data_IF_073521083477
#
_entry.id   IF_073521083477
#
_cell.length_a   1.000
_cell.length_b   1.000
_cell.length_c   1.000
_cell.angle_alpha   90.00
_cell.angle_beta   90.00
_cell.angle_gamma   90.00
#
_symmetry.space_group_name_H-M   'P 1'
#
loop_
_entity.id
_entity.type
_entity.pdbx_description
1 polymer ?
#
# COMPACT_ATOMS: atom_id res chain seq x y z
N UNK A 1 -10.59 -6.40 16.55
CA UNK A 1 -9.59 -4.78 17.41
C UNK A 1 -10.21 -3.71 16.54
N UNK A 2 -10.11 -2.43 17.37
CA UNK A 2 -10.22 -1.40 16.56
C UNK A 2 -8.83 -0.76 16.26
N UNK A 3 -9.28 -0.52 14.35
CA UNK A 3 -8.32 -0.27 13.73
C UNK A 3 -7.53 0.86 14.09
N UNK A 4 -5.72 0.50 14.14
CA UNK A 4 -5.19 1.28 14.24
C UNK A 4 -4.17 1.75 13.10
N UNK A 5 -4.56 3.15 13.12
CA UNK A 5 -3.70 3.70 11.70
C UNK A 5 -1.95 4.42 11.99
N UNK A 6 -1.13 3.99 11.08
CA UNK A 6 0.31 4.51 11.19
C UNK A 6 0.42 5.60 10.34
N UNK A 7 1.28 6.81 10.42
CA UNK A 7 2.04 7.77 9.08
C UNK A 7 2.80 6.86 8.22
N UNK A 8 2.39 6.85 6.88
CA UNK A 8 3.85 6.40 6.37
C UNK A 8 4.07 7.65 5.24
N UNK A 9 5.64 8.04 5.96
CA UNK A 9 6.26 8.93 4.92
C UNK A 9 6.18 9.01 3.50
N UNK A 10 5.61 9.49 2.85
CA UNK A 10 5.55 9.84 1.42
C UNK A 10 6.64 9.32 0.67
N UNK A 11 7.79 9.98 1.21
CA UNK A 11 9.55 9.34 0.48
C UNK A 11 10.00 8.30 0.85
N UNK A 12 9.39 7.42 1.75
CA UNK A 12 9.60 6.11 1.91
C UNK A 12 8.60 5.02 1.10
N UNK A 13 7.76 5.36 0.27
CA UNK A 13 6.57 4.33 -0.16
C UNK A 13 6.90 3.70 -1.71
N UNK A 14 7.65 4.46 -2.41
CA UNK A 14 8.47 3.55 -2.87
C UNK A 14 9.56 2.42 -2.95
N UNK A 15 10.09 2.53 -1.53
CA UNK A 15 11.00 1.66 -0.91
C UNK A 15 10.86 0.54 -0.10
N UNK A 16 9.21 0.69 0.47
CA UNK A 16 8.22 0.11 0.77
C UNK A 16 8.02 -0.70 -0.52
N UNK A 17 7.66 -0.76 -1.51
CA UNK A 17 6.43 -1.08 -2.16
C UNK A 17 7.84 -1.91 -3.32
N UNK A 18 9.38 -1.75 -2.91
CA UNK A 18 10.42 -2.39 -3.93
C UNK A 18 10.57 -3.57 -2.88
N UNK A 19 10.33 -3.24 -1.45
CA UNK A 19 10.38 -4.74 -0.57
C UNK A 19 9.43 -5.29 -0.40
N UNK A 20 8.22 -4.65 -0.18
CA UNK A 20 6.72 -4.96 0.64
C UNK A 20 6.60 -6.98 0.41
N UNK A 21 7.13 -7.88 -1.00
CA UNK A 21 7.28 -8.92 -0.81
C UNK A 21 7.72 -9.71 0.68
N UNK A 22 8.44 -9.03 1.14
CA UNK A 22 9.17 -9.61 2.08
C UNK A 22 8.34 -9.99 3.63
N UNK A 23 7.61 -8.96 3.82
CA UNK A 23 6.25 -8.74 4.75
C UNK A 23 5.19 -9.79 4.67
N UNK A 24 5.19 -10.47 3.62
CA UNK A 24 4.23 -11.66 2.93
C UNK A 24 2.78 -11.05 2.77
N UNK A 25 3.00 -11.10 1.70
CA UNK A 25 1.56 -10.34 1.19
C UNK A 25 0.55 -10.92 1.21
N UNK A 26 -0.66 -10.45 1.64
CA UNK A 26 -2.12 -11.27 2.07
C UNK A 26 -2.63 -10.96 0.75
N UNK A 27 -2.98 -9.70 0.22
CA UNK A 27 -3.73 -9.82 -1.50
C UNK A 27 -3.27 -7.93 -1.90
N UNK A 28 -3.50 -7.67 -2.83
CA UNK A 28 -3.37 -6.15 -3.48
C UNK A 28 -5.02 -6.26 -4.14
N UNK A 29 -4.94 -4.99 -3.72
CA UNK A 29 -6.51 -4.14 -4.85
C UNK A 29 -6.12 -2.96 -4.96
N UNK A 30 -6.18 -2.41 -5.90
CA UNK A 30 -5.77 -0.98 -6.93
C UNK A 30 -6.87 -0.64 -7.51
N UNK A 31 -7.64 0.73 -7.05
CA UNK A 31 -9.11 0.88 -7.69
C UNK A 31 -8.28 2.19 -8.38
N UNK A 32 -8.33 2.38 -9.99
CA UNK A 32 -8.28 3.71 -10.46
C UNK A 32 -9.59 4.14 -11.02
N UNK A 33 -9.95 5.23 -10.94
CA UNK A 33 -11.39 6.12 -10.91
C UNK A 33 -11.50 6.33 -12.13
N UNK A 34 -10.01 6.87 -12.99
CA UNK A 34 -9.80 7.26 -14.78
C UNK A 34 -9.61 5.95 -15.45
N UNK A 35 -9.75 4.95 -14.95
CA UNK A 35 -9.44 4.04 -16.11
C UNK A 35 -9.98 2.30 -15.27
N UNK A 36 -10.39 1.46 -16.19
CA UNK A 36 -10.70 0.22 -15.53
C UNK A 36 -9.76 -0.72 -16.23
N UNK A 37 -8.52 -0.41 -15.95
CA UNK A 37 -7.47 -1.17 -16.35
C UNK A 37 -7.02 -2.30 -15.18
N UNK A 38 -7.53 -1.59 -13.94
CA UNK A 38 -7.07 -2.21 -12.71
C UNK A 38 -8.62 -3.77 -12.87
N UNK A 39 -9.56 -3.42 -13.25
CA UNK A 39 -10.36 -5.02 -13.19
C UNK A 39 -9.58 -5.75 -14.14
N UNK A 40 -9.23 -5.33 -15.09
CA UNK A 40 -8.33 -6.28 -15.92
C UNK A 40 -7.45 -7.25 -15.24
N UNK A 41 -6.57 -6.63 -14.26
CA UNK A 41 -5.43 -7.13 -13.89
C UNK A 41 -5.84 -8.61 -12.61
N UNK A 42 -5.58 -9.71 -13.30
CA UNK A 42 -6.29 -11.08 -12.64
C UNK A 42 -5.51 -11.24 -11.38
N UNK A 43 -4.05 -11.14 -11.20
CA UNK A 43 -3.06 -11.73 -10.65
C UNK A 43 -2.55 -10.66 -9.45
N UNK A 44 -2.26 -11.04 -7.99
CA UNK A 44 -2.08 -10.18 -7.00
C UNK A 44 -0.47 -9.98 -7.68
N UNK A 45 0.55 -10.72 -8.65
CA UNK A 45 1.59 -10.37 -9.10
C UNK A 45 1.63 -9.03 -10.40
N UNK A 46 0.48 -9.04 -10.83
CA UNK A 46 -0.04 -7.94 -12.15
C UNK A 46 0.23 -6.68 -11.31
N UNK A 47 -1.14 -6.85 -10.26
CA UNK A 47 -1.17 -5.91 -9.67
C UNK A 47 -0.14 -5.02 -9.03
N UNK A 48 0.63 -5.62 -8.04
CA UNK A 48 1.86 -5.54 -7.79
C UNK A 48 3.09 -4.61 -8.83
N UNK A 49 2.92 -5.23 -9.82
CA UNK A 49 3.75 -4.58 -11.02
C UNK A 49 2.65 -3.05 -11.20
N UNK A 50 1.71 -3.01 -11.44
CA UNK A 50 1.40 -2.37 -11.79
C UNK A 50 1.44 -0.66 -10.89
N UNK A 51 0.81 -1.31 -9.43
CA UNK A 51 1.13 -0.32 -8.65
C UNK A 51 2.55 0.26 -8.08
N UNK A 52 2.98 -0.26 -8.74
CA UNK A 52 5.23 0.07 -8.92
C UNK A 52 5.13 1.23 -9.66
N UNK A 53 4.99 0.75 -10.99
CA UNK A 53 4.91 1.66 -12.29
C UNK A 53 4.18 2.87 -11.94
N UNK A 54 2.81 3.10 -11.19
CA UNK A 54 2.13 4.44 -11.00
C UNK A 54 3.18 4.95 -10.17
N UNK A 55 3.47 4.34 -9.03
CA UNK A 55 4.37 4.87 -8.01
C UNK A 55 5.33 5.41 -8.44
N UNK A 56 6.33 5.04 -9.50
CA UNK A 56 7.38 5.64 -10.27
C UNK A 56 6.51 7.06 -11.48
N UNK A 57 5.82 6.53 -12.04
CA UNK A 57 5.40 7.80 -12.66
C UNK A 57 4.30 8.73 -12.36
N UNK A 58 3.80 8.57 -10.83
CA UNK A 58 2.45 9.08 -10.47
C UNK A 58 2.97 10.51 -9.19
N UNK A 59 2.20 11.05 -8.85
CA UNK A 59 2.14 11.93 -7.47
C UNK A 59 1.51 11.24 -6.55
N UNK A 60 1.98 10.99 -5.33
CA UNK A 60 1.52 10.56 -4.27
C UNK A 60 0.99 11.54 -3.42
N UNK A 61 -0.38 11.48 -3.46
CA UNK A 61 -1.41 12.46 -1.93
C UNK A 61 -1.07 12.12 -0.40
N UNK A 62 -1.02 11.05 -0.26
CA UNK A 62 -1.48 10.38 0.58
C UNK A 62 -1.00 8.74 0.90
N UNK A 63 -0.23 8.51 1.96
CA UNK A 63 -0.16 6.98 2.76
C UNK A 63 -0.23 6.72 3.96
N UNK A 64 -0.70 5.90 4.24
CA UNK A 64 -1.19 5.51 5.31
C UNK A 64 -1.39 3.74 5.49
N UNK A 65 -0.45 3.38 6.85
CA UNK A 65 -0.67 1.98 6.96
C UNK A 65 -1.67 1.66 8.09
N UNK A 66 -2.90 0.81 8.19
CA UNK A 66 -3.87 0.48 8.69
C UNK A 66 -3.85 -0.67 9.27
N UNK A 67 -3.87 -1.36 10.31
CA UNK A 67 -3.69 -2.19 11.17
C UNK A 67 -4.77 -2.82 11.56
N UNK A 68 -5.45 -3.64 11.44
CA UNK A 68 -6.65 -4.35 11.84
C UNK A 68 -7.05 -6.02 11.42
N UNK A 69 -7.36 -6.75 12.17
CA UNK A 69 -7.48 -8.38 12.60
C UNK A 69 -6.72 -9.30 12.26
N UNK A 70 -5.54 -8.41 12.50
CA UNK A 70 -3.89 -9.11 13.10
C UNK A 70 -2.99 -9.00 11.09
N UNK A 71 -3.64 -8.18 10.23
CA UNK A 71 -2.97 -7.69 9.30
C UNK A 71 -2.76 -6.56 8.97
N UNK A 72 -1.54 -5.44 8.21
CA UNK A 72 -1.78 -4.36 8.18
C UNK A 72 -1.79 -4.51 6.47
N UNK A 73 -2.62 -3.17 6.42
CA UNK A 73 -3.11 -3.18 5.05
C UNK A 73 -2.30 -1.57 4.71
N UNK A 74 -1.13 -1.27 4.19
CA UNK A 74 -0.97 0.09 3.59
C UNK A 74 -1.98 0.46 2.57
N UNK A 75 -2.33 1.49 2.42
CA UNK A 75 -3.18 2.44 1.77
C UNK A 75 -2.51 3.79 1.20
N UNK A 76 -2.20 3.58 -0.15
CA UNK A 76 -2.06 4.62 -0.73
C UNK A 76 -2.81 5.55 -2.09
N UNK A 77 -3.01 6.38 -1.84
CA UNK A 77 -3.81 7.71 -2.70
C UNK A 77 -2.80 8.61 -3.94
N UNK A 78 -3.18 8.13 -4.91
CA UNK A 78 -2.03 9.14 -5.97
C UNK A 78 -3.43 9.73 -7.10
N UNK A 79 -2.77 11.29 -7.23
CA UNK A 79 -3.50 12.21 -8.42
C UNK A 79 -5.16 12.41 -8.05
N UNK A 80 -5.19 12.04 -6.31
CA UNK A 80 -6.79 11.85 -6.37
C UNK A 80 -7.68 11.10 -7.39
N UNK A 81 -7.70 10.31 -7.76
CA UNK A 81 -7.83 9.23 -8.75
C UNK A 81 -7.42 7.48 -8.84
N UNK A 82 -6.36 7.40 -8.23
CA UNK A 82 -5.88 6.13 -7.86
C UNK A 82 -5.35 5.77 -6.37
N UNK A 83 -6.03 4.61 -5.68
CA UNK A 83 -5.99 3.97 -4.52
C UNK A 83 -5.77 2.77 -4.61
N UNK A 84 -3.84 2.60 -4.27
CA UNK A 84 -3.82 1.32 -3.92
C UNK A 84 -3.50 0.45 -2.48
N UNK A 85 -4.19 -0.31 -2.21
CA UNK A 85 -3.87 -1.24 -1.31
C UNK A 85 -3.44 -2.63 -1.48
N UNK A 86 -2.53 -2.29 -0.28
CA UNK A 86 -1.29 -3.82 0.14
C UNK A 86 -1.99 -4.08 0.94
N UNK A 87 -1.83 -5.40 1.49
CA UNK A 87 -2.54 -6.15 2.65
C UNK A 87 -1.17 -7.06 3.29
N UNK A 88 -0.45 -6.70 4.20
CA UNK A 88 0.85 -7.47 4.64
C UNK A 88 0.55 -8.56 6.06
N UNK A 89 0.85 -9.94 5.92
CA UNK A 89 0.99 -10.38 7.40
C UNK A 89 1.49 -9.61 8.21
N UNK A 90 3.22 -9.72 8.04
CA UNK A 90 4.11 -8.94 9.06
C UNK A 90 4.01 -7.62 9.04
N UNK A 91 2.99 -7.29 9.32
CA UNK A 91 3.02 -5.93 9.56
C UNK A 91 3.74 -5.17 10.36
N UNK A 92 4.01 -5.61 11.53
CA UNK A 92 4.95 -5.17 12.79
C UNK A 92 6.38 -5.10 12.51
N UNK A 93 6.81 -5.88 11.58
CA UNK A 93 8.33 -6.07 10.95
C UNK A 93 8.23 -4.43 10.19
N UNK A 94 6.84 -4.43 8.88
CA UNK A 94 7.14 -3.60 8.49
C UNK A 94 6.85 -1.60 9.29
N UNK A 95 6.06 -2.05 10.15
CA UNK A 95 6.28 -0.60 11.30
C UNK A 95 7.63 -0.34 11.51
N UNK A 96 8.52 -1.49 12.01
CA UNK A 96 9.96 -1.45 12.72
C UNK A 96 10.96 -0.79 11.88
N UNK A 97 10.95 -1.59 10.58
CA UNK A 97 11.84 -1.34 9.74
C UNK A 97 12.09 0.28 9.04
N UNK A 98 10.60 0.44 8.82
CA UNK A 98 10.33 2.50 8.25
C UNK A 98 10.28 3.38 9.37
N UNK A 99 10.06 2.65 10.67
CA UNK A 99 9.97 3.80 12.12
C UNK A 99 8.44 4.09 11.60
N UNK A 100 7.59 3.91 11.52
CA UNK A 100 6.28 3.99 11.57
C UNK A 100 5.58 4.72 12.45
N UNK A 101 4.99 6.02 12.60
CA UNK A 101 3.94 6.38 14.02
C UNK A 101 2.77 6.26 13.72
N UNK A 102 2.37 6.33 14.81
CA UNK A 102 1.23 6.06 15.25
C UNK A 102 0.32 7.33 15.04
N UNK A 103 -1.06 7.16 14.12
CA UNK A 103 -1.63 8.69 13.77
C UNK A 103 -2.52 8.63 15.40
N UNK A 104 -2.29 10.25 15.96
CA UNK A 104 -2.99 10.47 17.25
C UNK A 104 -4.28 10.76 16.86
#
# INVERSE_FOLDING_TARGET
>A
MEPTIYNVPLGKIREIFEGIEKYGIVGIDTENEASLLDDMLQSDKERLKYAREKLDDGTIDSALLVVKDGTGTLVVKMENIITIRVTVGDYGRLIEDFELKRRE
#
